data_IF_046063477121
#
_entry.id   IF_046063477121
#
_cell.length_a   1.000
_cell.length_b   1.000
_cell.length_c   1.000
_cell.angle_alpha   90.00
_cell.angle_beta   90.00
_cell.angle_gamma   90.00
#
_symmetry.space_group_name_H-M   'P 1'
#
loop_
_entity.id
_entity.type
_entity.pdbx_description
1 polymer ?
#
# COMPACT_ATOMS: atom_id res chain seq x y z
N UNK A 1 14.82 19.34 5.30
CA UNK A 1 15.14 18.61 6.32
C UNK A 1 14.23 17.35 5.76
N UNK A 2 15.40 15.93 6.13
CA UNK A 2 15.41 14.56 5.56
C UNK A 2 14.16 14.42 6.01
N UNK A 3 12.70 14.82 5.39
CA UNK A 3 11.49 13.81 5.50
C UNK A 3 11.74 12.09 5.64
N UNK A 4 11.93 12.00 6.76
CA UNK A 4 12.66 10.59 7.03
C UNK A 4 11.21 9.67 6.81
N UNK A 5 11.79 9.07 5.40
CA UNK A 5 10.91 8.06 4.98
C UNK A 5 11.11 6.66 5.82
N UNK A 6 12.20 6.30 5.98
CA UNK A 6 12.86 5.63 6.83
C UNK A 6 12.41 5.75 8.32
N UNK A 7 11.16 5.29 8.76
CA UNK A 7 11.56 4.92 10.76
C UNK A 7 11.48 3.57 11.30
N UNK A 8 12.98 3.75 12.60
CA UNK A 8 13.26 2.51 13.09
C UNK A 8 11.65 1.33 13.30
N UNK A 9 11.71 0.09 13.53
CA UNK A 9 10.54 -0.84 13.45
C UNK A 9 10.14 -0.47 14.81
N UNK A 10 9.05 -0.02 15.17
CA UNK A 10 8.35 -0.32 16.42
C UNK A 10 8.20 -1.56 17.03
N UNK A 11 8.86 -2.35 17.60
CA UNK A 11 8.98 -4.01 17.74
C UNK A 11 7.37 -4.39 18.95
N UNK A 12 6.94 -3.21 19.69
CA UNK A 12 5.51 -3.09 19.92
C UNK A 12 4.41 -3.40 19.11
N UNK A 13 4.28 -3.13 18.30
CA UNK A 13 3.39 -2.47 17.10
C UNK A 13 3.53 -3.14 15.67
N UNK A 14 4.87 -3.94 15.52
CA UNK A 14 5.09 -4.54 14.08
C UNK A 14 4.38 -5.87 14.03
N UNK A 15 3.66 -6.62 15.10
CA UNK A 15 3.32 -7.49 15.68
C UNK A 15 1.74 -7.35 14.51
N UNK A 16 1.14 -6.06 15.04
CA UNK A 16 -0.26 -5.77 14.39
C UNK A 16 -0.72 -5.95 12.89
N UNK A 17 0.98 -5.53 12.06
CA UNK A 17 1.13 -5.16 10.59
C UNK A 17 1.30 -6.78 10.09
N UNK A 18 1.61 -7.37 11.02
CA UNK A 18 2.09 -9.24 10.13
C UNK A 18 0.49 -9.98 9.95
N UNK A 19 -0.41 -9.57 10.09
CA UNK A 19 -1.24 -10.68 9.97
C UNK A 19 -2.48 -9.69 9.00
N UNK A 20 -2.95 -10.98 8.37
CA UNK A 20 -3.95 -10.44 7.57
C UNK A 20 -5.33 -9.64 8.37
N UNK A 21 -5.40 -8.27 8.04
CA UNK A 21 -6.68 -7.63 8.62
C UNK A 21 -7.66 -6.74 8.02
N UNK A 22 -8.88 -6.44 7.66
CA UNK A 22 -9.67 -5.99 7.10
C UNK A 22 -9.69 -6.13 5.44
N UNK A 23 -9.02 -4.76 4.37
CA UNK A 23 -9.07 -4.89 3.27
C UNK A 23 -7.82 -5.42 2.61
N UNK A 24 -7.06 -5.95 3.66
CA UNK A 24 -6.06 -7.01 3.31
C UNK A 24 -5.92 -8.55 3.90
N UNK A 25 -7.27 -9.13 3.19
CA UNK A 25 -6.91 -10.62 3.57
C UNK A 25 -6.83 -11.55 2.11
N UNK A 26 -6.20 -12.49 2.10
CA UNK A 26 -5.67 -12.91 1.14
C UNK A 26 -7.09 -13.86 0.95
N UNK A 27 -7.50 -14.00 -0.21
CA UNK A 27 -8.69 -14.73 -1.10
C UNK A 27 -8.08 -15.80 -1.96
N UNK A 28 -8.65 -16.62 -2.72
CA UNK A 28 -8.41 -17.69 -3.24
C UNK A 28 -7.11 -17.32 -4.59
N UNK A 29 -7.27 -16.29 -4.85
CA UNK A 29 -6.66 -15.45 -6.71
C UNK A 29 -5.06 -15.16 -5.74
N UNK A 30 -5.04 -14.33 -5.12
CA UNK A 30 -4.01 -13.80 -4.44
C UNK A 30 -3.24 -15.25 -3.84
N UNK A 31 -3.78 -15.89 -2.78
CA UNK A 31 -2.88 -17.44 -2.49
C UNK A 31 -2.66 -17.85 -3.75
N UNK A 32 -2.88 -18.51 -4.78
CA UNK A 32 -2.50 -18.89 -5.41
C UNK A 32 -1.30 -18.38 -6.12
N UNK A 33 -1.53 -16.67 -6.81
CA UNK A 33 -0.26 -15.97 -7.09
C UNK A 33 0.45 -16.24 -5.85
N UNK A 34 0.68 -16.11 -4.82
CA UNK A 34 1.58 -16.04 -3.50
C UNK A 34 2.15 -17.70 -3.76
N UNK A 35 1.31 -18.51 -3.98
CA UNK A 35 2.52 -20.06 -4.69
C UNK A 35 2.80 -20.21 -6.03
N UNK A 36 2.35 -19.38 -6.84
CA UNK A 36 3.33 -19.12 -8.26
C UNK A 36 4.81 -18.12 -7.57
N UNK A 37 4.82 -17.81 -7.33
CA UNK A 37 6.39 -16.75 -7.40
C UNK A 37 6.55 -17.15 -5.63
N UNK A 38 6.45 -18.07 -4.96
CA UNK A 38 6.97 -18.68 -3.74
C UNK A 38 8.29 -19.32 -3.80
N UNK A 39 8.90 -19.59 -4.33
CA UNK A 39 10.34 -20.41 -5.06
C UNK A 39 11.43 -19.20 -5.77
N UNK A 40 11.01 -18.11 -6.41
CA UNK A 40 11.43 -17.11 -6.71
C UNK A 40 11.51 -16.09 -5.36
N UNK A 41 10.72 -16.25 -4.43
CA UNK A 41 10.60 -14.83 -3.27
C UNK A 41 11.45 -16.03 -2.06
N UNK A 42 11.50 -16.33 -2.61
CA UNK A 42 12.41 -17.76 -1.18
C UNK A 42 14.13 -17.94 -1.18
N UNK A 43 14.20 -17.67 -2.67
CA UNK A 43 15.60 -17.66 -3.25
C UNK A 43 16.27 -16.28 -2.77
N UNK A 44 15.54 -15.38 -2.53
CA UNK A 44 15.61 -13.75 -1.88
C UNK A 44 16.94 -13.81 -0.81
N UNK A 45 17.97 -13.36 -0.41
CA UNK A 45 19.04 -13.39 0.00
C UNK A 45 18.06 -12.44 1.39
N UNK A 46 17.52 -11.46 1.31
CA UNK A 46 16.86 -10.43 2.50
C UNK A 46 15.18 -10.06 2.23
N UNK A 47 15.13 -9.89 3.44
CA UNK A 47 13.14 -9.33 3.27
C UNK A 47 13.04 -8.30 2.23
N UNK A 48 14.17 -6.84 2.34
CA UNK A 48 14.00 -5.43 0.99
C UNK A 48 13.83 -6.93 -0.41
N UNK A 49 14.93 -7.79 -0.37
CA UNK A 49 15.10 -8.32 -1.46
C UNK A 49 13.81 -9.11 -2.41
N UNK A 50 13.01 -9.84 -0.99
CA UNK A 50 11.88 -10.20 -1.25
C UNK A 50 10.82 -9.52 -1.64
N UNK A 51 10.26 -8.25 -0.68
CA UNK A 51 9.67 -6.97 -1.12
C UNK A 51 9.58 -6.56 -2.50
N UNK A 52 11.35 -6.44 -2.91
CA UNK A 52 11.29 -6.28 -4.38
C UNK A 52 11.18 -6.99 -5.31
N UNK A 53 10.93 -8.15 -5.22
CA UNK A 53 10.67 -9.39 -5.48
C UNK A 53 9.14 -9.77 -6.35
N UNK A 54 8.41 -9.42 -5.06
CA UNK A 54 6.83 -9.73 -4.62
C UNK A 54 6.60 -8.46 -5.44
N UNK A 55 6.99 -6.94 -5.55
CA UNK A 55 6.70 -5.65 -6.15
C UNK A 55 6.29 -5.84 -7.85
N UNK A 56 7.52 -6.31 -8.18
CA UNK A 56 7.86 -6.59 -9.32
C UNK A 56 6.60 -7.68 -10.16
N UNK A 57 6.53 -8.83 -9.57
CA UNK A 57 5.64 -10.29 -10.11
C UNK A 57 4.39 -9.25 -9.98
N UNK A 58 4.13 -8.76 -8.82
CA UNK A 58 2.98 -7.69 -8.83
C UNK A 58 2.13 -7.27 -10.22
N UNK A 59 3.17 -6.21 -10.16
CA UNK A 59 3.31 -5.70 -11.82
C UNK A 59 3.17 -6.03 -12.80
N UNK A 60 3.16 -7.26 -12.98
CA UNK A 60 2.76 -7.79 -13.87
C UNK A 60 1.42 -8.38 -14.42
N UNK A 61 0.73 -8.62 -13.28
CA UNK A 61 -0.63 -8.91 -12.82
C UNK A 61 -1.50 -8.04 -13.02
N UNK A 62 -1.15 -6.70 -12.53
CA UNK A 62 -2.01 -5.39 -12.84
C UNK A 62 -2.30 -4.29 -13.54
N UNK A 63 -2.74 -3.77 -13.95
CA UNK A 63 -3.44 -2.57 -14.81
C UNK A 63 -3.74 -1.59 -14.02
N UNK A 64 -3.09 -0.46 -13.96
CA UNK A 64 -3.87 1.05 -13.62
C UNK A 64 -4.82 1.32 -14.41
N UNK A 65 -6.11 1.68 -13.73
CA UNK A 65 -7.35 1.73 -14.19
C UNK A 65 -8.01 3.05 -13.20
N UNK A 66 -8.27 4.15 -13.54
CA UNK A 66 -9.25 4.82 -12.47
C UNK A 66 -10.37 4.79 -12.44
N UNK A 67 -11.39 4.55 -11.25
CA UNK A 67 -12.67 4.59 -11.56
C UNK A 67 -13.46 3.05 -11.55
N UNK A 68 -12.18 1.94 -11.78
CA UNK A 68 -12.47 0.44 -11.96
C UNK A 68 -12.90 0.02 -10.22
N UNK A 69 -12.81 0.65 -9.78
CA UNK A 69 -12.98 -0.17 -8.00
C UNK A 69 -13.66 0.97 -6.89
N UNK A 70 -13.98 0.53 -5.95
CA UNK A 70 -14.80 1.50 -5.37
C UNK A 70 -13.91 1.62 -4.04
N UNK A 71 -14.66 2.81 -2.84
CA UNK A 71 -14.10 2.37 -0.95
C UNK A 71 -13.75 1.34 -1.10
N UNK A 72 -14.75 0.64 -1.09
CA UNK A 72 -15.46 -0.73 -0.15
C UNK A 72 -14.09 -2.22 -0.84
N UNK A 73 -13.33 -2.29 -2.26
CA UNK A 73 -12.67 -2.91 -2.65
C UNK A 73 -11.96 -3.47 -2.00
N UNK A 74 -11.91 -4.78 -1.67
CA UNK A 74 -10.82 -5.40 -0.66
C UNK A 74 -9.30 -5.97 -1.72
N UNK A 75 -8.14 -6.25 -1.44
CA UNK A 75 -7.49 -7.17 -2.14
C UNK A 75 -7.81 -8.03 -3.01
N UNK A 76 -8.63 -9.02 -2.40
CA UNK A 76 -8.69 -10.40 -3.26
C UNK A 76 -9.58 -9.63 -4.66
N UNK A 77 -10.85 -8.98 -4.57
CA UNK A 77 -11.48 -8.67 -5.63
C UNK A 77 -10.80 -8.00 -6.47
N UNK A 78 -9.67 -6.86 -6.07
CA UNK A 78 -9.39 -6.02 -7.16
C UNK A 78 -7.84 -6.58 -7.87
N UNK A 79 -7.46 -7.80 -6.98
CA UNK A 79 -6.40 -8.69 -7.70
C UNK A 79 -6.73 -9.56 -9.18
N UNK A 80 -8.24 -10.07 -8.55
CA UNK A 80 -9.64 -11.32 -9.74
C UNK A 80 -9.58 -10.33 -10.53
N UNK A 81 -9.68 -8.84 -10.15
CA UNK A 81 -10.30 -8.21 -11.42
C UNK A 81 -9.28 -7.32 -12.45
N UNK A 82 -7.82 -7.98 -12.03
CA UNK A 82 -6.53 -7.30 -12.44
C UNK A 82 -6.34 -6.04 -12.52
N UNK A 83 -7.14 -5.36 -11.88
CA UNK A 83 -6.74 -3.57 -12.08
C UNK A 83 -7.91 -3.26 -11.24
N UNK A 84 -6.73 -1.65 -10.75
CA UNK A 84 -7.14 -0.95 -9.80
C UNK A 84 -6.52 0.58 -9.73
N UNK A 85 -6.50 0.83 -8.40
CA UNK A 85 -5.85 2.27 -8.42
C UNK A 85 -4.85 2.03 -7.02
N UNK A 86 -3.94 2.87 -7.08
CA UNK A 86 -2.95 3.01 -5.77
C UNK A 86 -3.54 2.97 -4.09
N UNK A 87 -4.76 2.36 -4.05
CA UNK A 87 -5.20 1.78 -3.19
C UNK A 87 -4.98 0.01 -3.48
N UNK A 88 -5.66 -0.06 -4.31
CA UNK A 88 -5.57 -1.44 -4.69
C UNK A 88 -4.14 -2.27 -4.44
N UNK A 89 -3.23 -1.52 -5.11
CA UNK A 89 -2.02 -2.24 -5.89
C UNK A 89 -1.73 -2.23 -4.06
N UNK A 90 -2.24 -1.12 -3.34
CA UNK A 90 -1.52 -1.11 -1.66
C UNK A 90 -1.98 -2.38 -0.95
N UNK A 91 -3.37 -2.44 -0.82
CA UNK A 91 -3.70 -3.43 -0.25
C UNK A 91 -3.16 -5.25 -0.92
N UNK A 92 -3.45 -5.22 -2.13
CA UNK A 92 -2.70 -6.10 -2.69
C UNK A 92 -1.22 -6.35 -2.01
N UNK A 93 -0.14 -5.50 -2.39
CA UNK A 93 1.04 -5.68 -1.95
C UNK A 93 1.13 -6.09 -0.63
N UNK A 94 0.63 -5.63 0.45
CA UNK A 94 0.30 -5.60 1.84
C UNK A 94 -0.08 -6.98 1.73
N UNK A 95 -1.34 -7.59 1.45
CA UNK A 95 -1.40 -9.13 1.47
C UNK A 95 -0.46 -10.00 1.16
N UNK A 96 0.07 -10.14 0.27
CA UNK A 96 1.02 -10.97 -0.20
C UNK A 96 2.72 -10.73 0.56
N UNK A 97 2.94 -9.66 1.16
CA UNK A 97 4.01 -9.13 2.25
C UNK A 97 3.65 -10.11 3.40
N UNK A 98 2.45 -10.35 4.00
CA UNK A 98 2.13 -10.46 5.16
C UNK A 98 2.16 -12.14 5.12
N UNK A 99 1.79 -12.72 3.86
CA UNK A 99 2.05 -14.42 3.01
C UNK A 99 3.22 -15.00 3.36
N UNK A 100 3.94 -14.01 3.05
CA UNK A 100 5.66 -14.04 2.82
C UNK A 100 5.67 -13.97 4.45
N UNK A 101 5.30 -13.06 5.45
CA UNK A 101 5.83 -13.29 7.03
C UNK A 101 6.28 -11.83 7.11
N UNK A 102 6.35 -10.98 6.04
CA UNK A 102 6.82 -9.63 6.27
C UNK A 102 5.70 -8.65 6.44
N UNK A 103 6.13 -8.38 7.44
CA UNK A 103 5.16 -7.10 8.18
C UNK A 103 5.07 -6.10 7.25
N UNK A 104 4.07 -5.83 6.77
CA UNK A 104 3.85 -4.41 6.20
C UNK A 104 2.81 -3.40 6.74
N UNK A 105 2.68 -2.19 6.61
CA UNK A 105 1.61 -1.21 7.14
C UNK A 105 1.49 -0.41 5.53
N UNK A 106 -0.31 0.00 5.29
CA UNK A 106 -0.86 0.79 4.51
C UNK A 106 0.01 2.44 4.91
N UNK A 107 0.17 3.11 3.75
CA UNK A 107 0.56 4.48 4.01
C UNK A 107 -0.71 5.68 3.10
N UNK A 108 -0.97 6.74 3.98
CA UNK A 108 -1.56 7.69 2.79
C UNK A 108 -0.57 8.86 3.00
N UNK A 109 -0.77 9.71 1.36
CA UNK A 109 -0.02 10.68 1.54
C UNK A 109 0.00 11.24 0.12
N UNK A 110 0.98 12.30 0.10
CA UNK A 110 1.07 12.74 -1.48
C UNK A 110 2.26 12.73 -1.94
N UNK A 111 2.28 12.87 -2.95
CA UNK A 111 3.26 12.77 -4.18
C UNK A 111 3.55 14.40 -4.89
N UNK A 112 4.87 14.72 -5.12
CA UNK A 112 5.51 16.11 -5.83
C UNK A 112 3.92 15.84 -7.50
N UNK A 113 3.71 16.96 -7.43
CA UNK A 113 2.63 17.21 -8.51
C UNK A 113 1.37 17.87 -8.23
N UNK A 114 0.36 17.60 -8.79
CA UNK A 114 -0.68 18.16 -9.13
C UNK A 114 -1.57 16.98 -8.77
N UNK A 115 -2.54 16.93 -8.04
CA UNK A 115 -3.84 15.50 -8.30
C UNK A 115 -4.42 15.20 -6.37
N UNK A 116 -4.67 14.40 -6.20
CA UNK A 116 -5.70 13.66 -5.50
C UNK A 116 -4.30 12.69 -4.34
N UNK A 117 -4.75 12.16 -3.06
CA UNK A 117 -3.68 11.87 -2.34
C UNK A 117 -3.04 9.99 -3.15
N UNK A 118 -2.18 9.42 -2.75
CA UNK A 118 -1.42 8.67 -3.03
C UNK A 118 -1.65 7.60 -1.34
N UNK A 119 -1.65 6.23 -2.13
CA UNK A 119 -1.38 5.42 -1.29
C UNK A 119 0.48 4.55 -1.87
N UNK A 120 1.11 4.38 -0.49
CA UNK A 120 2.19 3.62 -0.85
C UNK A 120 2.16 2.42 0.56
N UNK A 121 3.15 1.67 0.56
CA UNK A 121 3.24 0.44 1.44
C UNK A 121 5.00 0.63 1.99
N UNK A 122 4.75 0.68 3.55
CA UNK A 122 5.91 0.19 4.49
C UNK A 122 6.24 -0.87 4.79
N UNK A 123 6.97 -1.82 4.60
CA UNK A 123 7.12 -3.03 4.90
C UNK A 123 8.51 -3.00 5.74
N UNK A 124 8.75 -3.92 7.26
CA UNK A 124 9.46 -3.90 7.89
C UNK A 124 10.75 -4.82 7.50
N UNK A 125 11.80 -4.25 7.63
CA UNK A 125 13.12 -5.02 6.55
C UNK A 125 14.28 -5.11 7.53
N UNK A 126 14.14 -6.28 8.42
CA UNK A 126 15.34 -5.69 9.45
C UNK A 126 14.89 -4.97 10.42
N UNK A 127 15.59 -3.92 10.77
CA UNK A 127 15.30 -3.07 11.58
C UNK A 127 14.55 -1.92 11.44
N UNK A 128 14.48 -1.30 10.03
CA UNK A 128 13.39 -0.55 9.44
C UNK A 128 12.71 -0.59 8.83
N UNK A 129 11.61 0.04 8.60
CA UNK A 129 10.82 -0.15 7.88
C UNK A 129 11.17 0.80 6.60
N UNK A 130 10.80 0.08 4.73
CA UNK A 130 11.11 0.46 3.76
C UNK A 130 10.02 1.10 3.13
N UNK A 131 9.96 1.67 2.56
CA UNK A 131 8.67 1.81 1.73
C UNK A 131 9.17 1.82 0.35
N UNK A 132 7.74 1.12 0.00
CA UNK A 132 7.52 0.90 -1.74
C UNK A 132 6.21 1.26 -2.22
N UNK A 133 6.35 1.79 -3.41
CA UNK A 133 5.18 1.98 -4.18
C UNK A 133 4.80 0.94 -5.74
N UNK A 134 4.10 0.12 -5.14
CA UNK A 134 3.63 -0.94 -5.68
C UNK A 134 2.70 -0.23 -7.15
N UNK A 135 2.62 1.15 -7.31
CA UNK A 135 1.62 1.42 -8.24
C UNK A 135 2.64 1.56 -9.27
N UNK A 136 3.96 2.20 -8.75
CA UNK A 136 4.87 2.73 -9.91
C UNK A 136 5.60 1.80 -9.60
N UNK A 137 5.74 0.92 -9.24
CA UNK A 137 6.74 -0.66 -9.17
C UNK A 137 8.21 0.34 -8.80
N UNK A 138 8.81 0.87 -7.56
CA UNK A 138 9.75 2.01 -7.00
C UNK A 138 9.83 1.55 -5.69
N UNK A 139 10.66 1.37 -4.95
CA UNK A 139 11.18 2.12 -3.84
C UNK A 139 10.97 3.51 -3.53
N UNK A 140 10.47 3.79 -2.96
CA UNK A 140 10.47 5.64 -2.59
C UNK A 140 11.48 6.40 -1.57
N UNK A 141 12.48 6.85 -1.96
CA UNK A 141 13.48 7.69 -1.65
C UNK A 141 12.89 9.21 -0.82
N UNK A 142 12.51 9.49 -2.29
CA UNK A 142 12.40 11.12 -2.09
C UNK A 142 11.14 11.51 -2.42
N UNK A 143 9.99 12.66 -2.76
CA UNK A 143 9.20 12.77 -4.07
C UNK A 143 8.14 12.61 -2.62
N UNK A 144 7.62 12.04 -2.18
CA UNK A 144 6.45 11.63 -0.93
C UNK A 144 6.71 12.25 0.45
N UNK A 145 5.02 12.73 0.57
CA UNK A 145 4.86 13.18 1.75
C UNK A 145 4.04 12.30 2.57
N UNK A 146 4.26 11.84 3.63
CA UNK A 146 3.45 11.12 4.42
C UNK A 146 2.67 11.38 5.58
N UNK A 147 1.05 11.23 5.55
CA UNK A 147 0.14 11.87 6.75
C UNK A 147 -0.61 10.87 7.53
N UNK A 148 -0.35 9.35 6.80
CA UNK A 148 -1.18 8.61 8.02
C UNK A 148 -0.32 7.05 7.48
N UNK A 149 0.22 6.59 9.13
CA UNK A 149 0.06 4.50 8.85
C UNK A 149 -1.17 4.05 9.26
N UNK A 150 -1.10 2.98 8.58
CA UNK A 150 -2.14 1.66 8.94
C UNK A 150 -2.11 0.67 8.96
N UNK A 151 -3.43 -0.58 9.34
CA UNK A 151 -3.31 -1.86 8.56
C UNK A 151 -3.57 -1.96 7.31
N UNK A 152 -4.77 -1.48 6.86
CA UNK A 152 -4.92 -0.90 5.58
C UNK A 152 -5.88 0.75 5.64
N UNK A 153 -6.53 1.06 4.42
CA UNK A 153 -7.21 2.03 4.21
C UNK A 153 -7.75 2.75 4.99
N UNK A 154 -8.99 1.91 5.94
CA UNK A 154 -9.77 2.06 6.65
C UNK A 154 -8.97 2.87 8.13
N UNK A 155 -7.87 2.49 8.35
CA UNK A 155 -7.00 2.87 9.53
C UNK A 155 -6.48 4.86 9.25
N UNK A 156 -6.68 4.98 7.78
CA UNK A 156 -5.37 6.17 7.30
C UNK A 156 -6.88 6.93 6.85
N UNK A 157 -7.81 6.64 6.50
CA UNK A 157 -8.63 7.57 6.09
C UNK A 157 -8.43 9.28 6.87
N UNK A 158 -8.10 10.02 5.56
CA UNK A 158 -7.92 11.66 5.90
C UNK A 158 -9.33 12.15 6.07
N UNK A 159 -10.26 12.30 5.37
CA UNK A 159 -11.67 12.26 5.55
C UNK A 159 -12.59 11.64 5.95
N UNK A 160 -12.69 11.15 7.86
CA UNK A 160 -13.69 11.03 8.32
C UNK A 160 -14.32 11.45 8.83
N UNK A 161 -15.65 11.59 8.63
CA UNK A 161 -16.67 12.30 9.49
C UNK A 161 -17.58 12.03 9.25
N UNK A 162 -19.01 12.18 10.57
CA UNK A 162 -20.38 11.72 10.82
C UNK A 162 -20.81 13.44 10.31
N UNK A 163 -21.68 13.27 9.38
CA UNK A 163 -22.44 14.33 9.07
C UNK A 163 -23.93 14.04 9.49
N UNK A 164 -24.90 15.04 9.93
CA UNK A 164 -26.26 15.07 10.42
C UNK A 164 -26.79 15.67 9.08
N UNK A 165 -27.74 15.41 8.77
CA UNK A 165 -28.62 15.91 7.82
C UNK A 165 -28.69 15.54 6.02
N UNK A 166 -30.10 15.78 5.87
CA UNK A 166 -30.53 14.77 4.54
C UNK A 166 -29.79 16.07 3.37
N UNK A 167 -29.54 15.30 2.16
CA UNK A 167 -29.10 16.13 0.93
C UNK A 167 -27.76 15.33 0.34
N UNK A 168 -27.78 15.73 -1.39
CA UNK A 168 -26.81 15.08 -1.92
C UNK A 168 -25.56 16.34 -1.34
N UNK A 169 -24.20 15.42 -0.97
CA UNK A 169 -23.22 16.25 -0.82
C UNK A 169 -22.28 16.30 -1.42
N UNK A 170 -21.36 16.65 -2.04
CA UNK A 170 -20.26 17.18 -2.74
C UNK A 170 -19.18 17.39 -2.06
N UNK A 171 -17.93 16.53 -2.02
CA UNK A 171 -16.38 17.53 -1.92
C UNK A 171 -15.61 17.69 -2.54
N UNK A 172 -15.00 18.34 -2.90
CA UNK A 172 -13.79 18.78 -3.71
C UNK A 172 -12.55 19.26 -3.24
N UNK A 173 -11.28 18.00 -3.54
CA UNK A 173 -10.27 18.13 -2.98
C UNK A 173 -9.08 18.66 -3.67
N UNK A 174 -8.22 19.41 -3.91
CA UNK A 174 -7.79 20.09 -4.64
C UNK A 174 -6.11 20.04 -4.08
N UNK A 175 -5.03 19.10 -4.17
CA UNK A 175 -3.28 18.90 -3.40
C UNK A 175 -2.82 19.73 -4.28
N UNK A 176 -1.46 20.49 -3.91
CA UNK A 176 -1.07 20.31 -4.74
C UNK A 176 0.87 20.50 -3.98
N UNK A 177 1.62 19.91 -4.52
CA UNK A 177 3.34 19.58 -4.17
C UNK A 177 4.50 19.85 -4.67
N UNK A 178 4.98 21.32 -4.19
CA UNK A 178 5.90 21.81 -4.86
C UNK A 178 7.29 21.30 -4.37
N UNK A 179 8.33 21.47 -5.06
CA UNK A 179 9.95 20.78 -4.53
C UNK A 179 10.39 22.52 -4.72
N UNK A 180 10.57 22.58 -3.56
CA UNK A 180 11.56 23.59 -2.93
C UNK A 180 12.88 23.53 -3.28
N UNK A 181 13.90 24.35 -3.76
CA UNK A 181 15.39 24.14 -3.94
C UNK A 181 15.95 25.07 -3.11
#
# INVERSE_FOLDING_TARGET
QDTNIASGVDESRVGMYKYPHGKCIPGKSITAFAGEIEKAVNACASDKEKCIKIMEMLSTKMTYEAGCTEIETDAEQAFAGGKGVCQDYAHIYITLLRLFGIPARYVCGLIVGEGESHAWVEAACEKNYVAFDPTHNKEITDEYIKLGTGRDATDCAINRGVMWGGGKQTQEIHVKVDKYY
#
